data_IF_291646228752
#
_entry.id   IF_291646228752
#
_cell.length_a   1.000
_cell.length_b   1.000
_cell.length_c   1.000
_cell.angle_alpha   90.00
_cell.angle_beta   90.00
_cell.angle_gamma   90.00
#
_symmetry.space_group_name_H-M   'P 1'
#
loop_
_entity.id
_entity.type
_entity.pdbx_description
1 polymer ?
#
# COMPACT_ATOMS: atom_id res chain seq x y z
N UNK A 1 -20.25 26.39 -17.33
CA UNK A 1 -18.53 26.71 -17.14
C UNK A 1 -18.36 25.36 -17.68
N UNK A 2 -17.64 25.47 -19.02
CA UNK A 2 -17.23 23.42 -19.14
C UNK A 2 -16.24 23.60 -18.85
N UNK A 3 -15.93 22.48 -17.41
CA UNK A 3 -14.60 22.34 -17.45
C UNK A 3 -13.91 21.35 -18.86
N UNK A 4 -12.51 21.57 -18.65
CA UNK A 4 -11.79 21.21 -19.96
C UNK A 4 -11.27 19.74 -19.76
N UNK A 5 -11.60 19.30 -20.93
CA UNK A 5 -11.41 17.67 -21.12
C UNK A 5 -9.77 17.45 -20.79
N UNK A 6 -9.04 18.61 -21.27
CA UNK A 6 -7.44 18.54 -20.37
C UNK A 6 -7.23 18.11 -19.21
N UNK A 7 -7.84 18.53 -18.04
CA UNK A 7 -8.11 18.42 -16.76
C UNK A 7 -8.05 17.30 -16.29
N UNK A 8 -9.32 16.41 -17.08
CA UNK A 8 -9.84 14.74 -16.48
C UNK A 8 -9.07 13.91 -17.15
N UNK A 9 -8.26 14.11 -18.13
CA UNK A 9 -7.00 13.61 -18.71
C UNK A 9 -5.47 13.57 -17.97
N UNK A 10 -5.68 14.60 -17.29
CA UNK A 10 -4.13 14.88 -16.14
C UNK A 10 -4.39 14.23 -15.07
N UNK A 11 -5.46 13.46 -14.64
CA UNK A 11 -5.66 13.30 -12.75
C UNK A 11 -4.90 11.47 -13.23
N UNK A 12 -5.36 10.54 -13.93
CA UNK A 12 -5.12 8.96 -14.16
C UNK A 12 -3.46 8.86 -14.28
N UNK A 13 -3.18 10.02 -15.42
CA UNK A 13 -1.56 10.11 -15.52
C UNK A 13 -0.88 10.14 -14.48
N UNK A 14 -0.93 11.30 -13.80
CA UNK A 14 -0.42 11.79 -12.43
C UNK A 14 -0.61 11.10 -11.30
N UNK A 15 -1.45 9.91 -11.37
CA UNK A 15 -1.97 8.74 -10.72
C UNK A 15 -1.11 7.21 -10.66
N UNK A 16 -1.15 7.53 -12.21
CA UNK A 16 -0.42 5.96 -12.43
C UNK A 16 1.22 6.26 -12.43
N UNK A 17 1.68 7.96 -12.85
CA UNK A 17 3.14 8.26 -12.59
C UNK A 17 3.48 7.92 -10.92
N UNK A 18 2.59 8.69 -10.26
CA UNK A 18 2.79 8.46 -8.82
C UNK A 18 3.03 6.69 -7.97
N UNK A 19 1.90 6.35 -8.60
CA UNK A 19 1.52 4.89 -7.78
C UNK A 19 3.03 4.17 -8.69
N UNK A 20 3.72 4.22 -9.61
CA UNK A 20 4.27 3.47 -9.78
C UNK A 20 5.82 4.17 -9.56
N UNK A 21 6.10 5.12 -9.08
CA UNK A 21 7.19 5.87 -8.43
C UNK A 21 6.95 5.30 -7.31
N UNK A 22 6.01 5.12 -6.26
CA UNK A 22 5.60 4.65 -4.82
C UNK A 22 6.15 3.14 -5.04
N UNK A 23 6.48 2.65 -6.08
CA UNK A 23 6.90 1.31 -5.75
C UNK A 23 8.61 1.24 -6.17
N UNK A 24 9.11 1.82 -6.19
CA UNK A 24 10.69 2.22 -6.15
C UNK A 24 11.44 1.40 -5.00
N UNK A 25 10.56 1.89 -3.92
CA UNK A 25 11.65 1.62 -2.53
C UNK A 25 11.31 0.21 -2.33
N UNK A 26 10.20 -0.41 -3.04
CA UNK A 26 9.98 -2.06 -2.76
C UNK A 26 10.37 -2.24 -3.71
N UNK A 27 10.73 -2.16 -5.33
CA UNK A 27 11.61 -3.33 -5.93
C UNK A 27 13.17 -2.90 -5.29
N UNK A 28 13.87 -1.90 -5.06
CA UNK A 28 14.92 -1.36 -4.82
C UNK A 28 15.74 -2.17 -3.51
N UNK A 29 14.76 -2.29 -2.47
CA UNK A 29 15.19 -2.60 -1.26
C UNK A 29 15.14 -4.18 -1.40
N UNK A 30 15.04 -4.85 -1.85
CA UNK A 30 15.11 -6.25 -1.74
C UNK A 30 16.47 -6.80 -2.68
N UNK A 31 17.09 -5.91 -3.84
CA UNK A 31 17.90 -6.05 -4.79
C UNK A 31 19.17 -5.64 -3.40
N UNK A 32 18.86 -4.40 -2.84
CA UNK A 32 20.31 -4.08 -2.28
C UNK A 32 20.33 -4.80 -0.95
N UNK A 33 19.71 -5.52 -0.31
CA UNK A 33 19.62 -6.66 0.32
C UNK A 33 20.76 -7.85 0.17
N UNK A 34 19.81 -8.04 -1.61
CA UNK A 34 20.95 -9.41 -1.58
C UNK A 34 22.39 -8.66 -2.16
N UNK A 35 22.39 -7.83 -2.91
CA UNK A 35 24.06 -7.16 -2.91
C UNK A 35 24.80 -7.04 -2.06
N UNK A 36 24.02 -6.19 -0.77
CA UNK A 36 24.90 -5.92 0.32
C UNK A 36 24.59 -6.38 1.44
N UNK A 37 24.87 -7.50 1.74
CA UNK A 37 24.93 -8.61 2.98
C UNK A 37 25.11 -7.68 4.09
N UNK A 38 26.06 -7.09 4.50
CA UNK A 38 26.67 -6.28 5.39
C UNK A 38 26.13 -5.20 5.85
N UNK A 39 25.28 -4.72 4.61
CA UNK A 39 23.91 -3.59 5.06
C UNK A 39 22.45 -3.59 4.76
N UNK A 40 22.42 -5.11 5.29
CA UNK A 40 21.03 -5.78 4.67
C UNK A 40 19.50 -5.17 5.57
N UNK A 41 20.64 -5.14 6.64
CA UNK A 41 19.42 -5.15 8.16
C UNK A 41 19.55 -3.13 8.07
N UNK A 42 19.67 -2.22 7.06
CA UNK A 42 19.66 -0.96 6.66
C UNK A 42 18.30 -0.86 5.70
N UNK A 43 18.35 -1.45 4.77
CA UNK A 43 18.03 -1.53 3.36
C UNK A 43 16.33 -2.63 3.97
N UNK A 44 16.57 -3.44 5.00
CA UNK A 44 15.22 -3.87 6.05
C UNK A 44 14.20 -2.86 6.90
N UNK A 45 15.09 -1.95 7.38
CA UNK A 45 14.55 -1.33 8.32
C UNK A 45 13.82 -0.17 7.69
N UNK A 46 14.70 0.45 6.24
CA UNK A 46 13.61 1.79 5.30
C UNK A 46 12.77 1.20 4.47
N UNK A 47 12.37 -0.51 4.60
CA UNK A 47 11.39 -0.61 3.58
C UNK A 47 11.08 -1.04 4.20
N UNK A 48 10.79 -1.36 5.46
CA UNK A 48 9.71 -1.56 6.80
C UNK A 48 8.99 -0.43 7.21
N UNK A 49 9.78 0.80 7.28
CA UNK A 49 9.34 1.72 7.37
C UNK A 49 8.39 2.06 6.09
N UNK A 50 8.92 2.10 5.02
CA UNK A 50 7.98 2.58 3.86
C UNK A 50 6.88 1.79 4.42
N UNK A 51 6.61 0.61 3.89
CA UNK A 51 5.86 -0.56 3.68
C UNK A 51 4.57 -0.21 4.81
N UNK A 52 5.02 0.41 6.04
CA UNK A 52 3.99 1.17 6.77
C UNK A 52 3.91 2.70 6.75
N UNK A 53 4.07 3.03 6.17
CA UNK A 53 3.82 4.24 5.59
C UNK A 53 2.72 4.29 4.93
N UNK A 54 3.13 3.23 3.78
CA UNK A 54 2.09 3.14 2.52
C UNK A 54 0.99 2.79 3.04
N UNK A 55 0.60 1.72 4.23
CA UNK A 55 -0.17 1.14 4.65
C UNK A 55 -1.55 2.28 5.34
N UNK A 56 -0.47 3.15 6.01
CA UNK A 56 -1.23 3.98 6.83
C UNK A 56 -1.95 4.98 5.59
N UNK A 57 -0.80 5.52 4.66
CA UNK A 57 -1.66 6.49 3.60
C UNK A 57 -2.67 5.16 2.94
N UNK A 58 -2.53 4.34 2.43
CA UNK A 58 -4.07 3.35 2.30
C UNK A 58 -5.01 3.69 2.54
N UNK A 59 -4.95 2.90 3.96
CA UNK A 59 -6.34 3.40 4.97
C UNK A 59 -6.65 4.55 5.54
N UNK A 60 -5.86 5.49 5.41
CA UNK A 60 -6.39 6.94 5.50
C UNK A 60 -7.20 7.51 4.64
N UNK A 61 -6.89 7.08 2.79
CA UNK A 61 -8.04 7.12 2.21
C UNK A 61 -9.46 6.68 2.18
N UNK A 62 -9.67 5.47 3.19
CA UNK A 62 -10.75 4.93 3.53
C UNK A 62 -11.57 5.74 4.69
N UNK A 63 -10.74 5.86 5.87
CA UNK A 63 -11.30 6.75 6.77
C UNK A 63 -11.85 8.27 6.24
N UNK A 64 -11.35 8.52 5.57
CA UNK A 64 -11.90 10.04 4.49
C UNK A 64 -13.01 9.64 3.91
N UNK A 65 -12.84 8.66 3.05
CA UNK A 65 -14.25 8.38 2.36
C UNK A 65 -15.43 8.01 3.46
N UNK A 66 -15.01 6.96 4.42
CA UNK A 66 -15.80 6.74 5.65
C UNK A 66 -16.50 7.80 5.78
N UNK A 67 -15.60 9.06 6.50
CA UNK A 67 -16.47 10.34 6.85
C UNK A 67 -17.61 11.04 5.94
N UNK A 68 -17.41 10.94 4.70
CA UNK A 68 -18.30 11.36 3.38
C UNK A 68 -19.67 10.68 3.46
N UNK A 69 -19.03 8.90 3.72
CA UNK A 69 -20.53 8.17 3.28
C UNK A 69 -20.72 7.27 4.28
N UNK A 70 -20.59 8.38 5.56
CA UNK A 70 -21.20 7.63 6.61
C UNK A 70 -21.05 6.24 7.42
N UNK A 71 -19.67 5.53 6.78
CA UNK A 71 -19.66 3.96 7.14
C UNK A 71 -18.78 3.64 8.61
N UNK A 72 -19.46 3.78 9.58
CA UNK A 72 -18.56 2.97 10.97
C UNK A 72 -17.89 2.09 11.07
N UNK A 73 -18.32 1.13 10.02
CA UNK A 73 -17.51 -0.35 9.88
C UNK A 73 -16.34 0.34 9.24
N UNK A 74 -16.24 0.94 8.02
CA UNK A 74 -15.05 1.07 7.20
C UNK A 74 -13.96 2.02 8.09
N UNK A 75 -14.87 2.88 8.88
CA UNK A 75 -13.59 3.60 9.80
C UNK A 75 -12.94 2.77 10.88
N UNK A 76 -13.76 2.01 11.54
CA UNK A 76 -13.44 0.86 12.55
C UNK A 76 -12.05 0.09 12.06
N UNK A 77 -12.18 -0.38 10.74
CA UNK A 77 -11.18 -1.59 10.19
C UNK A 77 -10.29 -0.75 9.22
N UNK A 78 -10.40 0.56 8.71
CA UNK A 78 -8.80 1.44 9.00
C UNK A 78 -8.34 1.55 9.90
N UNK A 79 -8.54 1.94 11.17
CA UNK A 79 -7.84 1.83 12.30
C UNK A 79 -7.05 0.82 12.73
N UNK A 80 -8.05 -0.58 12.40
CA UNK A 80 -7.54 -1.93 13.01
C UNK A 80 -6.66 -1.96 12.26
N UNK A 81 -6.53 -2.00 10.94
CA UNK A 81 -5.11 -2.20 10.27
C UNK A 81 -4.02 -1.16 10.30
N UNK A 82 -4.34 0.18 10.77
CA UNK A 82 -3.07 0.73 11.52
C UNK A 82 -2.10 0.15 12.39
N UNK A 83 -3.28 -0.18 13.67
CA UNK A 83 -2.65 -0.63 14.95
C UNK A 83 -2.54 -1.54 14.83
N UNK A 84 -2.73 -2.83 14.09
CA UNK A 84 -2.00 -3.90 13.21
C UNK A 84 -0.67 -3.79 12.98
N UNK A 85 -0.87 -2.98 11.54
CA UNK A 85 0.59 -2.61 11.18
C UNK A 85 1.76 -2.07 11.82
N UNK A 86 1.30 -1.15 12.72
CA UNK A 86 2.25 -0.49 13.65
C UNK A 86 2.54 -1.07 14.99
N UNK A 87 1.76 -2.26 15.77
CA UNK A 87 2.10 -3.43 16.34
C UNK A 87 3.18 -4.42 15.59
N UNK A 88 2.70 -4.88 14.76
CA UNK A 88 3.25 -5.66 13.89
C UNK A 88 4.99 -5.06 13.65
N UNK A 89 4.88 -3.52 13.11
CA UNK A 89 6.38 -3.02 13.05
C UNK A 89 7.34 -3.32 14.35
N UNK A 90 6.51 -3.01 15.89
CA UNK A 90 7.30 -2.86 16.56
C UNK A 90 7.29 -3.91 17.44
N UNK A 91 6.63 -5.15 17.15
CA UNK A 91 6.83 -6.96 17.75
C UNK A 91 7.82 -7.86 17.28
N UNK A 92 7.77 -7.61 15.61
CA UNK A 92 7.89 -8.37 14.73
C UNK A 92 9.68 -8.27 14.33
N UNK A 93 10.45 -9.50 13.99
CA UNK A 93 11.25 -9.22 13.61
C UNK A 93 10.88 -8.68 11.87
N UNK A 94 12.01 -7.98 10.83
CA UNK A 94 11.53 -8.10 9.86
C UNK A 94 10.64 -8.80 8.48
N UNK A 95 11.38 -10.52 8.48
CA UNK A 95 10.98 -11.37 7.69
C UNK A 95 9.32 -11.60 8.06
N UNK A 96 8.88 -11.72 9.47
CA UNK A 96 7.52 -11.93 9.73
C UNK A 96 6.72 -10.53 9.47
N UNK A 97 7.69 -9.42 9.20
CA UNK A 97 6.47 -8.39 9.60
C UNK A 97 6.31 -7.95 8.00
N UNK A 98 7.38 -8.33 7.01
CA UNK A 98 7.20 -8.18 5.66
C UNK A 98 6.03 -8.74 5.08
N UNK A 99 5.91 -10.53 5.77
CA UNK A 99 4.76 -10.96 5.07
C UNK A 99 3.51 -10.95 5.42
N UNK A 100 3.61 -9.97 7.25
CA UNK A 100 2.41 -9.57 7.66
C UNK A 100 1.74 -7.89 6.46
N UNK A 101 2.81 -7.07 6.34
CA UNK A 101 2.17 -6.28 5.32
C UNK A 101 1.96 -6.36 3.94
N UNK A 102 2.47 -7.59 3.07
CA UNK A 102 2.15 -8.43 2.18
C UNK A 102 0.53 -8.84 2.23
N UNK A 103 0.41 -9.76 3.70
CA UNK A 103 -0.99 -9.99 3.54
C UNK A 103 -2.10 -8.38 4.00
N UNK A 104 -1.36 -7.55 4.55
CA UNK A 104 -2.03 -6.39 4.57
C UNK A 104 -2.61 -5.62 3.10
N UNK A 105 -1.65 -5.92 2.50
CA UNK A 105 -2.04 -5.01 1.04
C UNK A 105 -2.97 -6.05 0.66
N UNK A 106 -3.06 -7.06 0.60
CA UNK A 106 -3.57 -8.16 -0.17
C UNK A 106 -5.31 -8.37 0.87
N UNK A 107 -5.41 -7.85 2.15
CA UNK A 107 -6.68 -7.81 2.43
C UNK A 107 -7.36 -6.33 2.13
N UNK A 108 -6.25 -4.90 1.95
CA UNK A 108 -7.10 -3.90 1.68
C UNK A 108 -7.44 -4.05 0.35
N UNK A 109 -7.07 -4.55 -0.61
CA UNK A 109 -7.20 -4.58 -1.77
C UNK A 109 -8.58 -5.56 -1.92
N UNK A 110 -8.88 -6.40 -1.26
CA UNK A 110 -9.72 -7.37 -1.51
C UNK A 110 -11.13 -6.61 -0.83
N UNK A 111 -11.07 -5.84 0.29
CA UNK A 111 -11.77 -4.78 1.26
C UNK A 111 -12.47 -3.94 -0.53
N UNK A 112 -11.70 -3.42 -1.03
CA UNK A 112 -11.92 -2.18 -1.83
C UNK A 112 -12.75 -2.89 -2.84
N UNK A 113 -12.53 -4.09 -3.47
CA UNK A 113 -12.98 -4.65 -4.18
C UNK A 113 -14.60 -5.30 -4.08
N UNK A 114 -14.75 -5.65 -2.90
CA UNK A 114 -16.27 -5.93 -2.02
C UNK A 114 -17.06 -4.90 -1.75
N UNK A 115 -16.43 -4.15 -0.79
CA UNK A 115 -17.22 -3.01 -0.26
C UNK A 115 -17.88 -2.11 -0.91
N UNK A 116 -19.42 -1.83 -0.68
CA UNK A 116 -19.88 -0.80 -1.49
C UNK A 116 -19.37 0.53 -1.10
N UNK A 117 -19.14 0.78 0.08
CA UNK A 117 -17.82 2.20 -0.20
C UNK A 117 -17.14 2.65 -0.89
N UNK A 118 -15.88 2.02 -1.47
CA UNK A 118 -15.60 2.16 -2.64
C UNK A 118 -16.13 2.19 -3.99
N UNK A 119 -17.52 1.92 -4.16
CA UNK A 119 -18.16 1.71 -6.19
C UNK A 119 -19.06 3.14 -5.65
N UNK A 120 -18.54 3.77 -6.82
CA UNK A 120 -17.92 3.34 -8.55
C UNK A 120 -16.99 3.78 -8.39
N UNK A 121 -15.88 3.02 -8.88
CA UNK A 121 -14.28 3.29 -8.69
C UNK A 121 -14.42 3.51 -10.30
N UNK A 122 -13.49 4.52 -10.92
CA UNK A 122 -12.68 4.62 -11.85
C UNK A 122 -12.34 3.27 -12.41
N UNK A 123 -12.00 2.45 -13.64
CA UNK A 123 -11.99 1.33 -14.01
C UNK A 123 -10.28 1.28 -14.12
N UNK A 124 -9.33 2.47 -14.81
CA UNK A 124 -8.33 2.35 -14.62
C UNK A 124 -7.41 2.17 -12.99
N UNK A 125 -8.23 2.87 -12.30
CA UNK A 125 -8.33 3.02 -10.58
C UNK A 125 -7.87 1.70 -10.10
N UNK A 126 -8.96 0.98 -10.46
CA UNK A 126 -9.01 -0.70 -10.00
C UNK A 126 -8.04 -1.16 -10.47
N UNK A 127 -7.60 -1.22 -11.75
CA UNK A 127 -6.54 -1.83 -12.59
C UNK A 127 -5.08 -1.56 -11.69
N UNK A 128 -4.88 -0.13 -11.80
CA UNK A 128 -3.51 0.22 -10.85
C UNK A 128 -3.69 -0.18 -9.93
N UNK A 129 -4.81 -0.09 -8.66
CA UNK A 129 -4.13 -0.44 -7.37
C UNK A 129 -4.50 -1.87 -7.31
N UNK A 130 -4.58 -3.01 -8.25
CA UNK A 130 -4.27 -4.41 -8.41
C UNK A 130 -2.79 -4.37 -8.60
N UNK A 131 -2.39 -3.89 -9.73
CA UNK A 131 -1.20 -3.95 -10.07
C UNK A 131 -0.08 -3.52 -9.19
N UNK A 132 -0.34 -2.52 -8.81
CA UNK A 132 0.91 -1.65 -7.35
C UNK A 132 1.03 -2.18 -5.94
N UNK A 133 -0.33 -2.82 -5.58
CA UNK A 133 -0.53 -3.89 -4.49
C UNK A 133 -0.33 -4.97 -4.75
N UNK A 134 -0.22 -5.37 -6.10
CA UNK A 134 0.26 -7.02 -6.28
C UNK A 134 1.85 -6.77 -6.25
N UNK A 135 2.45 -5.84 -7.05
CA UNK A 135 3.80 -5.74 -7.06
C UNK A 135 4.66 -5.61 -5.76
N UNK A 136 4.15 -4.58 -4.84
CA UNK A 136 4.39 -4.52 -3.71
C UNK A 136 4.30 -5.71 -2.50
N UNK A 137 3.21 -6.42 -2.69
CA UNK A 137 3.06 -7.91 -2.02
C UNK A 137 4.08 -8.74 -1.96
N UNK A 138 4.61 -9.04 -3.59
CA UNK A 138 5.52 -10.30 -4.16
C UNK A 138 6.96 -9.29 -3.78
N UNK A 139 6.78 -8.09 -3.58
CA UNK A 139 8.81 -7.99 -3.21
C UNK A 139 8.43 -7.88 -1.73
N UNK A 140 7.77 -7.83 -0.87
CA UNK A 140 8.29 -7.85 0.69
C UNK A 140 7.65 -8.60 0.67
N UNK A 141 7.17 -10.26 -0.38
CA UNK A 141 7.47 -11.90 0.14
C UNK A 141 9.08 -12.23 -0.17
N UNK A 142 9.24 -11.38 -1.04
CA UNK A 142 11.03 -11.64 -1.26
C UNK A 142 11.90 -10.94 -0.17
N UNK A 143 11.41 -9.78 0.34
CA UNK A 143 12.27 -9.41 1.07
C UNK A 143 11.78 -10.23 2.05
N UNK A 144 11.17 -10.82 2.42
CA UNK A 144 10.75 -11.88 4.20
C UNK A 144 12.11 -12.74 3.67
N UNK A 145 12.15 -13.04 2.57
CA UNK A 145 13.45 -14.39 2.54
C UNK A 145 14.88 -13.75 2.27
N UNK A 146 15.06 -12.64 2.56
CA UNK A 146 16.23 -12.24 2.49
C UNK A 146 16.36 -11.34 4.13
N UNK A 147 16.11 -11.28 4.91
CA UNK A 147 16.30 -10.78 6.11
C UNK A 147 15.93 -11.49 7.25
#
# INVERSE_FOLDING_TARGET
MKTEPAYQASVPRTATFLGLAGLIPFCLAPVAMSQDVHHAWLYAELLANYALAIICFLVGIWWGLALIRRSVGAMVISNAVVVVAFFGRSLLPYSPFFLLCAALFAFTLVLERHHSLFKPQPAYYARLRVGLSGVAAVMLIIAATLA
#
